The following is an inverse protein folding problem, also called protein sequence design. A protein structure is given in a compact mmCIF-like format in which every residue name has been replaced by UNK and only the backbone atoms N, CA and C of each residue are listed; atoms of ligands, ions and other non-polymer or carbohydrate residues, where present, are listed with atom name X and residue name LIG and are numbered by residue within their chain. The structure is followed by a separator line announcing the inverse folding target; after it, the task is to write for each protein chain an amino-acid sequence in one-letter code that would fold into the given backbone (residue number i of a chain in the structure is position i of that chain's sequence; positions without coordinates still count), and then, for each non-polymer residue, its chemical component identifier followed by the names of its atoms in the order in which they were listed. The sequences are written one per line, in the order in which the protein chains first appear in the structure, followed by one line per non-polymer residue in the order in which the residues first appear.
data_IF_828846354750
#
_entry.id   IF_828846354750
#
_cell.length_a   1.000
_cell.length_b   1.000
_cell.length_c   1.000
_cell.angle_alpha   90.00
_cell.angle_beta   90.00
_cell.angle_gamma   90.00
#
_symmetry.space_group_name_H-M   'P 1'
#
loop_
_entity.id
_entity.type
_entity.pdbx_description
1 polymer ?
#
# COMPACT_ATOMS: atom_id res chain seq x y z
N UNK A 1 -17.61 13.29 8.09
CA UNK A 1 -16.26 13.66 8.13
C UNK A 1 -15.72 15.00 7.04
N UNK A 2 -15.13 15.62 7.41
CA UNK A 2 -14.71 16.71 6.25
C UNK A 2 -13.43 16.06 5.51
N UNK A 3 -13.50 15.75 4.11
CA UNK A 3 -12.89 15.14 3.24
C UNK A 3 -11.09 16.51 3.76
N UNK A 4 -11.60 17.40 3.62
CA UNK A 4 -10.43 18.05 3.78
C UNK A 4 -9.60 17.72 4.63
N UNK A 5 -9.82 17.24 6.14
CA UNK A 5 -9.74 16.96 7.33
C UNK A 5 -8.32 15.93 7.19
N UNK A 6 -8.47 15.24 6.21
CA UNK A 6 -8.46 13.05 5.83
C UNK A 6 -6.56 13.08 6.23
N UNK A 7 -6.01 13.87 5.56
CA UNK A 7 -4.34 13.93 5.63
C UNK A 7 -4.35 14.20 7.09
N UNK A 8 -4.79 15.14 7.98
CA UNK A 8 -3.94 15.55 9.57
C UNK A 8 -5.00 14.64 10.00
N UNK A 9 -5.71 13.67 10.05
CA UNK A 9 -6.57 12.79 10.55
C UNK A 9 -5.39 11.71 10.37
N UNK A 10 -5.21 11.36 9.32
CA UNK A 10 -4.25 9.93 8.89
C UNK A 10 -3.00 9.91 9.77
N UNK A 11 -2.57 11.45 9.85
CA UNK A 11 -1.13 11.70 10.32
C UNK A 11 -1.33 11.63 11.86
N UNK A 12 -2.58 12.24 12.23
CA UNK A 12 -2.41 11.38 14.10
C UNK A 12 -2.91 10.05 14.14
N UNK A 13 -3.50 9.09 13.35
CA UNK A 13 -3.63 8.04 13.51
C UNK A 13 -2.46 7.18 13.04
N UNK A 14 -1.75 7.53 11.79
CA UNK A 14 -0.20 6.86 11.71
C UNK A 14 0.66 7.16 12.99
N UNK A 15 0.74 8.74 13.57
CA UNK A 15 2.37 8.88 14.88
C UNK A 15 1.15 7.60 16.14
N UNK A 16 -0.31 7.55 16.12
CA UNK A 16 -0.37 7.09 17.25
C UNK A 16 -0.62 5.49 16.96
N UNK A 17 -0.61 4.74 15.77
CA UNK A 17 -0.23 3.40 15.87
C UNK A 17 1.29 3.14 16.25
N UNK A 18 2.19 4.11 15.43
CA UNK A 18 3.57 3.61 15.71
C UNK A 18 3.89 3.36 17.23
N UNK A 19 3.25 4.59 17.78
CA UNK A 19 3.39 4.63 19.54
C UNK A 19 3.03 3.73 20.50
N UNK A 20 1.72 2.96 19.59
CA UNK A 20 0.79 1.58 20.16
C UNK A 20 1.81 0.22 19.84
N UNK A 21 1.98 0.16 18.75
CA UNK A 21 3.03 -0.97 18.00
C UNK A 21 4.35 -0.83 19.17
N UNK A 22 5.09 0.50 19.29
CA UNK A 22 5.66 0.39 20.34
C UNK A 22 5.93 0.19 21.37
N UNK A 23 4.59 0.21 22.24
CA UNK A 23 4.10 -0.20 23.56
C UNK A 23 3.84 -1.89 23.53
N UNK A 24 3.89 -2.22 22.48
CA UNK A 24 3.14 -3.48 22.37
C UNK A 24 2.52 -4.18 22.32
N UNK A 25 1.48 -3.37 21.73
CA UNK A 25 0.15 -3.64 20.62
C UNK A 25 0.05 -4.24 19.25
N UNK A 26 -0.45 -5.33 19.49
CA UNK A 26 -0.33 -6.55 17.89
C UNK A 26 -0.97 -7.07 17.28
N UNK A 27 -2.30 -6.66 18.02
CA UNK A 27 -3.28 -7.11 17.17
C UNK A 27 -4.28 -5.46 16.18
N UNK A 28 -4.13 -5.60 15.73
CA UNK A 28 -4.71 -4.61 14.28
C UNK A 28 -6.12 -4.19 14.66
N UNK A 29 -6.61 -5.20 15.08
CA UNK A 29 -8.50 -4.96 15.40
C UNK A 29 -8.42 -4.31 17.15
N UNK A 30 -7.69 -4.64 17.89
CA UNK A 30 -8.08 -4.03 19.50
C UNK A 30 -6.53 -2.88 19.67
N UNK A 31 -5.83 -2.58 18.52
CA UNK A 31 -5.23 -1.52 18.54
C UNK A 31 -6.03 -0.49 18.49
N UNK A 32 -6.84 -0.06 17.52
CA UNK A 32 -7.56 1.11 17.16
C UNK A 32 -9.05 0.99 18.23
N UNK A 33 -9.44 2.27 18.24
CA UNK A 33 -10.45 2.86 18.78
C UNK A 33 -11.71 2.61 17.77
N UNK A 34 -13.34 2.49 18.40
CA UNK A 34 -14.34 2.44 17.47
C UNK A 34 -14.45 3.87 16.17
N UNK A 35 -14.00 4.68 16.58
CA UNK A 35 -13.69 6.22 16.04
C UNK A 35 -12.69 6.26 14.66
N UNK A 36 -11.39 5.74 15.41
CA UNK A 36 -10.37 5.04 14.35
C UNK A 36 -11.05 4.55 13.28
N UNK A 37 -11.55 2.58 14.01
CA UNK A 37 -11.92 2.26 13.03
C UNK A 37 -12.77 2.26 11.69
N UNK A 38 -14.00 3.09 12.41
CA UNK A 38 -15.05 4.21 11.46
C UNK A 38 -14.43 5.38 10.69
N UNK A 39 -13.42 5.84 11.10
CA UNK A 39 -12.55 6.42 10.02
C UNK A 39 -11.72 5.88 8.75
N UNK A 40 -11.17 4.77 9.06
CA UNK A 40 -10.74 3.93 8.26
C UNK A 40 -11.80 3.14 7.40
N UNK A 41 -12.84 2.31 7.97
CA UNK A 41 -13.21 1.92 6.66
C UNK A 41 -14.27 2.74 5.90
N UNK A 42 -14.53 4.25 6.24
CA UNK A 42 -15.08 5.11 5.67
C UNK A 42 -14.30 5.80 4.41
N UNK A 43 -12.83 5.46 4.49
CA UNK A 43 -11.89 5.67 3.87
C UNK A 43 -11.26 4.73 3.07
N UNK A 44 -11.54 3.66 3.14
CA UNK A 44 -11.17 2.51 2.20
C UNK A 44 -9.47 2.04 2.96
N UNK A 45 -9.68 1.93 4.14
CA UNK A 45 -8.24 1.84 4.79
C UNK A 45 -8.57 0.73 5.63
N UNK A 46 -7.56 -0.47 5.98
CA UNK A 46 -7.97 -1.41 6.40
C UNK A 46 -7.03 -1.10 7.98
N UNK A 47 -7.62 -1.70 9.14
CA UNK A 47 -6.73 -1.66 10.21
C UNK A 47 -5.55 -2.13 10.16
N UNK A 48 -5.50 -3.27 9.35
CA UNK A 48 -4.01 -4.21 8.96
C UNK A 48 -2.78 -3.02 8.45
N UNK A 49 -4.12 -2.23 7.38
CA UNK A 49 -2.62 -1.66 6.54
C UNK A 49 -1.48 -0.43 7.33
N UNK A 50 -2.54 -0.18 8.19
CA UNK A 50 -1.80 0.94 9.45
C UNK A 50 -1.22 0.39 10.22
N UNK A 51 -1.65 -0.54 10.59
CA UNK A 51 -0.67 -1.73 11.95
C UNK A 51 0.65 -2.07 10.73
N UNK A 52 0.61 -2.36 10.06
CA UNK A 52 2.05 -2.99 9.05
C UNK A 52 2.48 -1.73 9.00
N UNK A 53 2.20 -0.33 8.71
CA UNK A 53 3.29 1.36 8.32
C UNK A 53 3.26 1.07 9.81
N UNK A 54 2.78 1.13 10.71
CA UNK A 54 3.54 1.14 12.63
C UNK A 54 4.46 -0.21 12.73
N UNK A 55 4.47 -1.08 12.33
CA UNK A 55 5.30 -2.43 12.92
C UNK A 55 6.51 -2.28 12.00
N UNK A 56 6.90 -1.52 10.59
CA UNK A 56 7.74 -1.68 10.17
C UNK A 56 8.32 -0.06 9.98
N UNK A 57 7.64 0.83 10.64
CA UNK A 57 8.21 1.74 11.11
C UNK A 57 9.42 1.54 12.23
N UNK A 58 8.95 0.91 13.16
CA UNK A 58 9.37 0.63 14.67
C UNK A 58 10.51 -0.63 13.91
N UNK A 59 10.71 -1.16 13.08
CA UNK A 59 11.52 -2.25 12.67
C UNK A 59 12.30 -1.86 11.37
N UNK A 60 12.18 -1.02 10.75
CA UNK A 60 12.96 -0.79 10.07
C UNK A 60 13.37 0.73 9.78
N UNK A 61 13.90 1.55 10.75
CA UNK A 61 14.11 2.47 10.79
C UNK A 61 13.78 3.95 10.36
N UNK A 62 11.87 3.55 10.64
CA UNK A 62 11.14 5.07 10.43
C UNK A 62 10.40 4.13 8.83
N UNK A 63 11.00 3.07 8.42
CA UNK A 63 10.34 2.88 6.65
C UNK A 63 9.09 2.33 6.88
N UNK A 64 8.05 2.54 5.63
CA UNK A 64 8.30 3.58 4.95
C UNK A 64 8.41 4.93 4.92
N UNK A 65 7.64 5.18 6.24
CA UNK A 65 7.43 6.61 6.43
C UNK A 65 6.13 7.61 6.10
N UNK A 66 5.90 8.57 7.13
CA UNK A 66 4.61 9.22 7.11
C UNK A 66 4.01 9.24 5.39
N UNK A 67 5.07 10.55 4.64
CA UNK A 67 4.94 10.91 3.46
C UNK A 67 3.97 9.54 2.60
N UNK A 68 5.26 8.66 2.66
CA UNK A 68 4.73 7.45 1.70
C UNK A 68 3.54 6.72 1.83
N UNK A 69 3.11 6.70 3.11
CA UNK A 69 2.26 6.11 3.84
C UNK A 69 0.67 6.80 3.12
N UNK A 70 0.59 8.12 3.62
CA UNK A 70 0.21 8.65 3.46
C UNK A 70 -0.57 9.15 1.81
N UNK A 71 1.16 9.11 0.53
CA UNK A 71 0.28 8.96 -0.31
C UNK A 71 -0.20 7.77 -1.09
N UNK A 72 -0.24 6.91 -0.42
CA UNK A 72 -0.01 5.38 -1.00
C UNK A 72 -1.56 5.61 -0.48
N UNK A 73 -2.21 5.76 0.29
CA UNK A 73 -3.71 5.86 0.91
C UNK A 73 -4.29 7.01 0.90
N UNK A 74 -3.57 8.12 -0.22
CA UNK A 74 -4.16 9.03 -0.75
C UNK A 74 -4.86 8.30 -1.91
N UNK A 75 -4.18 8.39 -3.20
CA UNK A 75 -4.42 7.03 -4.19
C UNK A 75 -5.54 5.66 -4.06
N UNK A 76 -5.52 4.79 -2.68
CA UNK A 76 -6.23 3.75 -2.64
C UNK A 76 -7.79 4.41 -2.01
N UNK A 77 -7.60 5.34 -1.34
CA UNK A 77 -9.14 6.31 -0.72
C UNK A 77 -9.74 7.08 -1.63
N UNK A 78 -9.32 7.55 -3.21
CA UNK A 78 -9.50 7.88 -4.15
C UNK A 78 -10.59 6.89 -5.01
N UNK A 79 -9.62 5.87 -4.78
CA UNK A 79 -10.41 4.39 -5.82
C UNK A 79 -11.25 3.94 -5.19
N UNK A 80 -11.47 4.35 -3.82
CA UNK A 80 -12.14 3.10 -2.79
C UNK A 80 -13.56 4.16 -2.97
N UNK A 81 -13.43 5.74 -3.54
CA UNK A 81 -14.59 6.58 -3.15
C UNK A 81 -14.82 6.89 -4.55
N UNK A 82 -14.60 6.90 -5.85
CA UNK A 82 -14.85 7.05 -7.65
C UNK A 82 -14.70 6.06 -7.93
N UNK A 83 -14.22 4.79 -7.67
CA UNK A 83 -14.50 3.69 -8.29
C UNK A 83 -15.39 2.11 -7.92
N UNK A 84 -15.43 2.36 -6.65
CA UNK A 84 -15.98 1.55 -5.61
C UNK A 84 -17.22 1.91 -4.96
N UNK A 85 -17.14 3.42 -5.42
CA UNK A 85 -18.56 3.73 -4.52
C UNK A 85 -18.92 3.94 -3.24
N UNK A 86 -17.47 3.94 -2.64
CA UNK A 86 -17.21 3.61 -1.05
C UNK A 86 -17.62 1.78 -0.34
N UNK A 87 -17.70 1.26 -1.66
CA UNK A 87 -18.08 -0.21 -1.50
C UNK A 87 -17.16 -1.24 -1.21
N UNK A 88 -16.73 -1.71 0.19
CA UNK A 88 -15.22 -2.40 0.04
C UNK A 88 -15.83 -3.68 -0.98
N UNK A 89 -14.38 -4.01 -1.75
CA UNK A 89 -14.54 -5.47 -2.05
C UNK A 89 -14.34 -7.25 -0.86
N UNK A 90 -15.06 -7.87 -1.74
CA UNK A 90 -14.89 -9.13 -0.59
C UNK A 90 -14.00 -10.08 -1.37
N UNK A 91 -13.14 -9.60 -2.23
CA UNK A 91 -12.26 -10.11 -2.55
C UNK A 91 -10.82 -10.31 -2.27
N UNK A 92 -10.03 -11.27 -1.37
CA UNK A 92 -8.61 -11.55 -1.08
C UNK A 92 -8.06 -12.42 -1.97
N UNK A 93 -7.03 -11.46 -2.31
CA UNK A 93 -5.49 -12.10 -2.59
C UNK A 93 -5.19 -13.58 -2.62
N UNK A 94 -4.96 -14.61 -3.11
CA UNK A 94 -4.38 -15.50 -2.83
C UNK A 94 -2.78 -15.35 -2.53
N UNK A 95 -2.58 -14.95 -1.06
CA UNK A 95 -0.52 -15.06 -1.63
C UNK A 95 0.16 -16.39 -2.43
N UNK A 96 -0.60 -17.56 -2.44
CA UNK A 96 -0.06 -18.70 -3.22
C UNK A 96 -0.05 -18.89 -4.59
N UNK A 97 -1.02 -17.96 -4.61
CA UNK A 97 -0.67 -17.28 -6.82
C UNK A 97 0.41 -16.13 -6.99
N UNK A 98 0.55 -15.57 -6.02
CA UNK A 98 1.86 -14.70 -6.66
C UNK A 98 3.08 -15.38 -6.98
N UNK A 99 3.25 -14.99 -7.86
CA UNK A 99 4.38 -14.83 -8.72
C UNK A 99 6.04 -14.94 -7.72
N UNK A 100 6.87 -15.45 -8.05
CA UNK A 100 7.77 -16.13 -7.34
C UNK A 100 8.67 -14.88 -6.92
N UNK A 101 9.80 -14.13 -5.47
CA UNK A 101 10.03 -13.81 -5.44
C UNK A 101 11.57 -13.13 -6.48
N UNK A 102 12.01 -14.00 -6.80
CA UNK A 102 13.07 -14.03 -8.68
C UNK A 102 12.55 -13.91 -9.22
N UNK A 103 11.34 -13.84 -9.67
CA UNK A 103 10.60 -13.96 -11.29
C UNK A 103 11.11 -12.57 -11.65
N UNK A 104 11.00 -12.80 -12.88
CA UNK A 104 11.67 -11.72 -14.18
C UNK A 104 10.67 -11.19 -15.23
N UNK A 105 9.97 -10.42 -14.99
CA UNK A 105 9.66 -9.78 -16.36
C UNK A 105 10.30 -8.46 -17.61
N UNK A 106 10.95 -9.13 -18.34
CA UNK A 106 12.04 -7.93 -19.43
C UNK A 106 12.98 -7.82 -18.45
N UNK A 107 13.57 -9.18 -17.67
CA UNK A 107 14.77 -8.85 -16.65
C UNK A 107 14.79 -7.99 -15.47
N UNK A 108 13.49 -7.41 -15.42
CA UNK A 108 12.88 -6.82 -13.86
C UNK A 108 12.58 -8.09 -13.21
N UNK A 109 13.61 -8.36 -11.73
CA UNK A 109 12.67 -8.80 -11.10
C UNK A 109 11.96 -8.36 -9.80
N UNK A 110 11.04 -9.23 -9.09
CA UNK A 110 10.08 -8.75 -8.83
C UNK A 110 8.83 -7.98 -9.47
N UNK A 111 9.05 -7.57 -10.37
CA UNK A 111 8.16 -6.65 -11.06
C UNK A 111 6.71 -7.27 -11.31
N UNK A 112 6.74 -8.68 -11.86
CA UNK A 112 5.72 -9.91 -11.64
C UNK A 112 5.10 -9.31 -10.30
N UNK A 113 5.36 -10.21 -9.37
CA UNK A 113 4.72 -10.31 -8.00
C UNK A 113 4.57 -9.12 -7.62
N UNK A 114 5.24 -7.81 -8.20
CA UNK A 114 4.69 -6.31 -7.34
C UNK A 114 3.33 -5.96 -7.76
N UNK A 115 3.36 -6.41 -9.18
CA UNK A 115 1.82 -5.89 -9.86
C UNK A 115 0.68 -6.17 -9.57
N UNK A 116 0.34 -7.58 -9.19
CA UNK A 116 -0.92 -8.21 -8.55
C UNK A 116 -0.88 -7.65 -7.12
N UNK A 117 -0.06 -7.76 -6.43
CA UNK A 117 0.02 -6.93 -5.05
C UNK A 117 -0.34 -5.56 -5.32
N UNK A 118 -0.09 -5.01 -5.45
CA UNK A 118 -0.29 -3.27 -6.07
C UNK A 118 -2.42 -3.36 -6.40
N UNK A 119 -2.32 -4.43 -7.19
CA UNK A 119 -4.12 -3.98 -7.63
C UNK A 119 -4.42 -4.60 -6.78
N UNK A 120 -4.05 -5.42 -5.08
CA UNK A 120 -4.82 -5.94 -4.31
C UNK A 120 -4.84 -5.13 -3.42
N UNK A 121 -3.85 -4.35 -3.44
CA UNK A 121 -3.76 -2.69 -2.64
C UNK A 121 -4.35 -1.77 -3.10
N UNK A 122 -4.81 -1.20 -4.37
CA UNK A 122 -5.46 -0.26 -4.95
C UNK A 122 -7.09 -0.93 -4.93
N UNK A 123 -7.46 -1.97 -4.83
CA UNK A 123 -8.53 -2.15 -5.01
C UNK A 123 -9.45 -2.85 -3.02
N UNK A 124 -8.20 -2.76 -1.80
CA UNK A 124 -8.54 -3.12 -0.32
C UNK A 124 -8.68 -5.13 -0.34
N UNK A 125 -7.99 -5.25 -1.46
CA UNK A 125 -7.91 -6.98 -1.25
C UNK A 125 -6.78 -7.88 -0.76
N UNK A 126 -5.74 -7.21 -0.06
CA UNK A 126 -4.57 -7.81 0.73
C UNK A 126 -5.24 -8.31 1.74
N UNK A 127 -4.45 -9.64 1.79
CA UNK A 127 -4.67 -10.43 2.82
C UNK A 127 -3.77 -10.05 4.14
N UNK A 128 -3.87 -10.44 5.58
CA UNK A 128 -3.73 -9.62 6.55
C UNK A 128 -2.22 -10.37 6.62
N UNK A 129 -1.54 -11.34 5.91
CA UNK A 129 -0.16 -11.24 5.94
C UNK A 129 0.67 -10.84 4.85
N UNK A 130 0.52 -9.80 4.68
CA UNK A 130 0.61 -8.92 3.30
C UNK A 130 0.24 -7.42 3.18
N UNK A 131 1.58 -6.74 3.08
CA UNK A 131 1.95 -5.46 3.18
C UNK A 131 2.25 -4.54 1.46
N UNK A 132 1.40 -3.76 1.05
CA UNK A 132 2.11 -3.12 -0.14
C UNK A 132 3.36 -2.02 0.71
N UNK A 133 4.32 -1.96 -0.17
CA UNK A 133 5.36 -0.87 -0.14
C UNK A 133 6.45 -1.51 1.23
N UNK A 134 6.37 -2.87 1.83
CA UNK A 134 6.76 -4.17 2.37
C UNK A 134 8.54 -3.89 2.12
N UNK A 135 9.61 -4.50 2.56
CA UNK A 135 10.73 -4.64 2.67
C UNK A 135 11.18 -5.08 1.42
N UNK A 136 10.79 -5.59 0.83
CA UNK A 136 10.78 -6.05 -0.66
C UNK A 136 9.97 -5.28 -1.85
N UNK A 137 9.36 -4.93 -1.70
CA UNK A 137 8.55 -3.67 -2.38
C UNK A 137 9.68 -2.38 -1.91
N UNK A 138 10.25 -1.72 -1.11
CA UNK A 138 10.78 -0.93 -1.02
C UNK A 138 12.33 -1.00 -1.94
N UNK A 139 12.68 -1.97 -1.49
CA UNK A 139 13.72 -2.61 -2.53
C UNK A 139 13.59 -2.39 -4.00
N UNK A 140 12.90 -2.83 -4.49
CA UNK A 140 12.38 -2.65 -5.92
C UNK A 140 12.33 -1.38 -6.30
N UNK A 141 11.35 -0.96 -5.22
CA UNK A 141 11.61 0.82 -5.70
C UNK A 141 12.12 1.95 -5.30
N UNK A 142 13.28 1.51 -4.81
CA UNK A 142 14.52 2.08 -5.03
C UNK A 142 15.74 1.75 -5.96
N UNK A 143 15.61 0.34 -6.31
CA UNK A 143 16.32 -0.03 -7.50
C UNK A 143 15.81 0.79 -8.56
N UNK A 144 14.55 0.74 -9.10
CA UNK A 144 13.94 1.44 -10.33
C UNK A 144 13.82 2.71 -10.20
N UNK A 145 13.90 3.51 -8.98
CA UNK A 145 13.80 4.71 -8.89
C UNK A 145 12.46 5.01 -8.92
N UNK A 146 11.43 4.27 -8.56
CA UNK A 146 9.69 4.37 -8.72
C UNK A 146 9.46 4.66 -7.32
N UNK A 147 8.90 6.09 -7.17
CA UNK A 147 7.90 6.48 -6.03
C UNK A 147 6.79 5.27 -5.72
N UNK A 148 6.37 5.09 -4.54
CA UNK A 148 5.37 3.74 -4.23
C UNK A 148 4.03 3.99 -5.05
N UNK A 149 3.75 5.56 -4.71
CA UNK A 149 2.06 5.99 -4.62
C UNK A 149 2.26 6.48 -6.34
N UNK A 150 3.68 6.61 -6.70
CA UNK A 150 3.37 6.31 -8.39
C UNK A 150 3.38 5.55 -9.44
N UNK A 151 3.85 4.50 -8.46
CA UNK A 151 3.66 3.18 -9.06
C UNK A 151 2.20 2.64 -9.02
N UNK A 152 1.61 2.73 -7.60
CA UNK A 152 0.33 2.72 -7.33
C UNK A 152 -1.11 2.81 -8.55
N UNK A 153 -0.21 4.98 -8.71
CA UNK A 153 -1.32 5.84 -9.76
C UNK A 153 -1.35 4.81 -11.26
N UNK A 154 -0.27 4.36 -11.31
CA UNK A 154 0.27 3.62 -12.74
C UNK A 154 -0.39 2.27 -12.95
N UNK A 155 -1.03 1.51 -11.82
CA UNK A 155 -1.95 0.38 -11.49
C UNK A 155 -3.35 0.56 -11.75
N UNK A 156 -3.60 1.93 -11.20
CA UNK A 156 -5.02 2.34 -11.33
C UNK A 156 -4.97 3.11 -13.39
N UNK A 157 -4.47 3.46 -13.66
CA UNK A 157 -4.41 4.34 -14.98
C UNK A 157 -4.37 2.87 -15.83
N UNK A 158 -3.18 2.08 -16.06
CA UNK A 158 -3.51 0.61 -16.66
C UNK A 158 -3.89 -0.23 -16.50
N UNK A 159 -5.07 -0.21 -15.32
CA UNK A 159 -5.35 -1.27 -14.73
C UNK A 159 -5.31 -2.97 -14.98
N UNK A 160 -5.27 -3.70 -16.47
CA UNK A 160 -5.50 -4.61 -16.69
C UNK A 160 -3.78 -4.86 -17.72
N UNK A 161 -3.92 -3.86 -18.47
CA UNK A 161 -2.40 -3.82 -19.54
C UNK A 161 -1.24 -4.17 -18.83
N UNK A 162 -0.64 -5.46 -18.42
CA UNK A 162 0.53 -5.24 -17.96
C UNK A 162 1.40 -4.62 -19.13
N UNK A 163 1.35 -4.91 -20.03
CA UNK A 163 2.45 -4.46 -21.28
C UNK A 163 2.67 -3.20 -20.96
N UNK A 164 1.80 -2.27 -20.41
CA UNK A 164 2.11 -0.58 -20.66
C UNK A 164 2.66 -0.44 -19.30
N UNK A 165 2.53 -1.26 -18.17
CA UNK A 165 2.99 -1.16 -16.73
C UNK A 165 4.54 -1.74 -17.18
N UNK A 166 4.69 -2.36 -17.48
CA UNK A 166 5.86 -3.63 -17.92
C UNK A 166 7.08 -2.43 -18.61
N UNK A 167 6.31 -1.95 -19.67
CA UNK A 167 7.22 -0.72 -20.44
C UNK A 167 7.31 0.78 -19.87
N UNK A 168 6.36 1.19 -19.09
CA UNK A 168 6.58 1.97 -18.12
C UNK A 168 7.71 1.95 -17.26
N UNK A 169 8.05 0.96 -16.40
CA UNK A 169 8.56 0.50 -15.61
C UNK A 169 10.23 0.39 -16.24
N UNK A 170 10.09 -0.48 -17.42
CA UNK A 170 11.77 -0.24 -18.05
C UNK A 170 12.10 1.19 -18.52
N UNK A 171 11.25 1.64 -18.68
CA UNK A 171 11.40 3.07 -18.86
C UNK A 171 12.00 3.76 -17.99
N UNK A 172 11.35 4.12 -16.76
CA UNK A 172 11.52 4.59 -15.71
C UNK A 172 12.90 4.05 -15.34
N UNK A 173 13.18 2.58 -15.05
CA UNK A 173 14.47 1.98 -14.48
C UNK A 173 15.64 3.09 -15.65
N UNK A 174 15.15 2.87 -16.80
CA UNK A 174 16.35 3.02 -17.66
C UNK A 174 17.03 4.95 -17.33
N UNK A 175 16.11 5.29 -16.93
CA UNK A 175 16.85 6.69 -16.88
C UNK A 175 16.91 7.08 -15.33
N UNK A 176 17.42 5.98 -14.46
CA UNK A 176 18.20 6.08 -12.93
C UNK A 176 19.01 6.96 -13.16
N UNK A 177 19.61 8.12 -13.10
CA UNK A 177 21.07 9.13 -13.50
C UNK A 177 21.33 8.73 -11.86
#
# INVERSE_FOLDING_TARGET
MKHYDFAARFHALYNQAVTRHLAGHRDPLTMFSADELAFLRDNGITAQHVFDYAEDHNKYNGEPGFDIALSIELIRRDYFLNVQHGQPSTTVLDENALPAKTETTRGIEWLPRIIPKARAKLRGELPASLMFCCGGDRKFFKEHDIYPAEFLALIWRAEFNNAAITDWVVKRTATRA
#
